data_IF_936829170771
#
_entry.id   IF_936829170771
#
_cell.length_a   1.000
_cell.length_b   1.000
_cell.length_c   1.000
_cell.angle_alpha   90.00
_cell.angle_beta   90.00
_cell.angle_gamma   90.00
#
_symmetry.space_group_name_H-M   'P 1'
#
loop_
_entity.id
_entity.type
_entity.pdbx_description
1 polymer ?
2 water ?
#
# COMPACT_ATOMS: atom_id res chain seq x y z
N UNK A 4 -9.74 -8.48 8.32
CA UNK A 4 -10.87 -8.00 9.11
C UNK A 4 -11.71 -7.11 8.21
N UNK A 5 -11.89 -5.91 8.63
CA UNK A 5 -12.55 -4.99 7.75
C UNK A 5 -11.42 -4.50 6.82
N UNK A 6 -10.30 -5.23 6.60
CA UNK A 6 -9.22 -4.61 5.80
C UNK A 6 -9.65 -4.25 4.35
N UNK A 7 -9.20 -3.08 3.84
CA UNK A 7 -9.53 -2.60 2.51
C UNK A 7 -8.84 -3.40 1.43
N UNK A 8 -7.55 -3.71 1.64
CA UNK A 8 -6.75 -4.48 0.71
C UNK A 8 -6.30 -5.76 1.37
N UNK A 9 -5.95 -6.72 0.52
CA UNK A 9 -5.36 -7.99 0.88
C UNK A 9 -3.97 -8.18 0.29
N UNK A 10 -3.21 -9.15 0.78
CA UNK A 10 -1.87 -9.48 0.23
C UNK A 10 -1.97 -9.75 -1.25
N UNK A 11 -1.07 -9.17 -2.00
CA UNK A 11 -1.03 -9.39 -3.43
C UNK A 11 -1.84 -8.42 -4.25
N UNK A 12 -2.76 -7.64 -3.64
CA UNK A 12 -3.49 -6.62 -4.46
C UNK A 12 -2.49 -5.68 -5.08
N UNK A 13 -2.76 -5.30 -6.30
CA UNK A 13 -2.01 -4.29 -7.00
C UNK A 13 -2.61 -2.91 -6.67
N UNK A 14 -1.79 -2.00 -6.15
CA UNK A 14 -2.22 -0.67 -5.72
C UNK A 14 -1.25 0.37 -6.22
N UNK A 15 -1.74 1.61 -6.22
CA UNK A 15 -0.93 2.78 -6.47
C UNK A 15 -1.26 3.91 -5.54
N UNK A 16 -0.30 4.82 -5.36
CA UNK A 16 -0.60 6.07 -4.70
C UNK A 16 -1.58 6.88 -5.54
N UNK A 17 -2.60 7.45 -4.90
CA UNK A 17 -3.60 8.32 -5.58
C UNK A 17 -3.02 9.63 -6.08
N UNK A 18 -2.11 10.20 -5.31
CA UNK A 18 -1.66 11.56 -5.59
C UNK A 18 -0.26 11.80 -5.05
N UNK A 19 0.34 12.91 -5.42
CA UNK A 19 1.66 13.26 -4.95
C UNK A 19 2.69 12.29 -5.38
N UNK A 20 3.64 11.96 -4.53
CA UNK A 20 4.70 11.03 -4.89
C UNK A 20 4.13 9.75 -5.37
N UNK A 21 4.63 9.19 -6.48
CA UNK A 21 4.08 7.99 -7.05
C UNK A 21 4.66 6.74 -6.40
N UNK A 22 3.84 5.66 -6.41
CA UNK A 22 4.30 4.35 -6.03
C UNK A 22 3.31 3.38 -6.58
N UNK A 23 3.73 2.17 -7.02
CA UNK A 23 2.83 1.19 -7.59
C UNK A 23 3.41 -0.16 -7.45
N UNK A 24 2.58 -1.09 -7.03
CA UNK A 24 3.03 -2.48 -6.90
C UNK A 24 2.12 -3.28 -6.01
N UNK A 25 2.55 -4.36 -5.42
CA UNK A 25 1.75 -5.29 -4.67
C UNK A 25 1.75 -5.03 -3.16
N UNK A 26 0.62 -5.21 -2.52
CA UNK A 26 0.54 -5.24 -1.05
C UNK A 26 1.35 -6.42 -0.56
N UNK A 27 2.29 -6.15 0.35
CA UNK A 27 3.14 -7.11 0.97
C UNK A 27 3.13 -7.09 2.45
N UNK A 28 2.31 -6.23 3.09
CA UNK A 28 2.17 -6.19 4.54
C UNK A 28 1.26 -5.09 4.98
N UNK A 29 1.25 -4.92 6.32
CA UNK A 29 0.27 -4.02 6.97
C UNK A 29 0.88 -3.49 8.23
N UNK A 30 0.34 -2.35 8.70
CA UNK A 30 0.72 -1.78 9.99
C UNK A 30 -0.39 -0.93 10.53
N UNK A 31 -0.33 -0.69 11.84
CA UNK A 31 -1.42 0.02 12.56
C UNK A 31 -0.79 0.83 13.65
N UNK A 32 -1.02 2.15 13.62
CA UNK A 32 -0.64 3.06 14.70
C UNK A 32 -1.84 3.97 15.00
N UNK A 33 -1.76 4.77 16.07
CA UNK A 33 -2.80 5.73 16.30
C UNK A 33 -2.96 6.74 15.19
N UNK A 34 -1.86 7.19 14.56
CA UNK A 34 -1.92 8.13 13.48
C UNK A 34 -2.39 7.49 12.20
N UNK A 35 -2.09 6.21 12.02
CA UNK A 35 -2.39 5.43 10.82
C UNK A 35 -3.02 4.10 11.22
N UNK A 36 -4.30 4.11 11.57
CA UNK A 36 -4.86 2.90 12.09
C UNK A 36 -5.02 1.74 11.07
N UNK A 37 -4.89 2.11 9.80
CA UNK A 37 -4.92 1.11 8.73
C UNK A 37 -3.87 1.53 7.66
N UNK A 38 -2.73 0.83 7.70
CA UNK A 38 -1.64 1.14 6.80
C UNK A 38 -1.18 -0.11 6.09
N UNK A 39 -0.54 0.11 4.94
CA UNK A 39 -0.07 -1.00 4.10
C UNK A 39 1.37 -0.80 3.66
N UNK A 40 2.07 -1.94 3.53
CA UNK A 40 3.38 -2.00 2.88
C UNK A 40 3.20 -2.43 1.43
N UNK A 41 3.87 -1.73 0.52
CA UNK A 41 3.72 -1.96 -0.91
C UNK A 41 5.09 -2.13 -1.53
N UNK A 42 5.34 -3.28 -2.17
CA UNK A 42 6.59 -3.53 -2.88
C UNK A 42 6.46 -2.95 -4.27
N UNK A 43 7.39 -2.08 -4.67
CA UNK A 43 7.33 -1.54 -6.03
C UNK A 43 7.43 -2.64 -7.07
N UNK A 44 6.62 -2.51 -8.11
CA UNK A 44 6.69 -3.39 -9.27
C UNK A 44 7.82 -2.98 -10.22
N UNK A 45 8.28 -1.76 -10.12
CA UNK A 45 9.40 -1.27 -10.91
C UNK A 45 10.76 -1.55 -10.28
N UNK A 46 10.83 -1.55 -8.98
CA UNK A 46 12.08 -1.63 -8.20
C UNK A 46 11.93 -2.81 -7.23
N UNK A 47 12.13 -4.02 -7.68
CA UNK A 47 11.96 -5.19 -6.83
C UNK A 47 12.77 -5.09 -5.52
N UNK A 48 12.15 -5.47 -4.43
CA UNK A 48 12.73 -5.44 -3.13
C UNK A 48 12.54 -4.16 -2.37
N UNK A 49 12.20 -3.07 -3.03
CA UNK A 49 11.99 -1.76 -2.37
C UNK A 49 10.51 -1.72 -1.94
N UNK A 50 10.30 -1.46 -0.67
CA UNK A 50 9.00 -1.41 -0.01
C UNK A 50 8.80 -0.07 0.65
N UNK A 51 7.60 0.52 0.48
CA UNK A 51 7.24 1.71 1.20
C UNK A 51 5.90 1.49 1.85
N UNK A 52 5.67 2.22 2.95
CA UNK A 52 4.48 2.13 3.75
C UNK A 52 3.65 3.40 3.65
N UNK A 53 2.32 3.22 3.56
CA UNK A 53 1.38 4.31 3.43
C UNK A 53 0.08 4.02 4.12
N UNK A 54 -0.61 5.11 4.57
CA UNK A 54 -1.99 4.95 5.06
C UNK A 54 -2.90 4.52 3.92
N UNK A 55 -3.98 3.78 4.29
CA UNK A 55 -4.95 3.31 3.32
C UNK A 55 -5.50 4.45 2.48
N UNK A 56 -5.76 5.63 3.04
CA UNK A 56 -6.38 6.71 2.26
C UNK A 56 -5.49 7.18 1.11
N UNK A 57 -4.19 6.90 1.17
CA UNK A 57 -3.29 7.30 0.11
C UNK A 57 -3.25 6.36 -1.05
N UNK A 58 -3.87 5.23 -0.98
CA UNK A 58 -3.71 4.15 -1.96
C UNK A 58 -5.02 3.81 -2.63
N UNK A 59 -4.98 3.32 -3.84
CA UNK A 59 -6.15 2.79 -4.53
C UNK A 59 -5.74 1.53 -5.32
N UNK A 60 -6.66 0.55 -5.36
CA UNK A 60 -6.43 -0.68 -6.06
C UNK A 60 -6.62 -0.50 -7.56
N UNK A 61 -5.79 -1.20 -8.35
CA UNK A 61 -5.85 -1.19 -9.81
C UNK A 61 -5.85 -2.64 -10.30
N UNK A 62 -6.20 -2.86 -11.55
CA UNK A 62 -6.11 -4.25 -12.09
C UNK A 62 -4.66 -4.56 -12.45
#
# INVERSE_FOLDING_TARGET
>A
VFPSNATFGMGDRVRKKSGAAWQGQIVGWYCTNLTPEGYAVESEAHPGSVQIYPVAALERIN
#
